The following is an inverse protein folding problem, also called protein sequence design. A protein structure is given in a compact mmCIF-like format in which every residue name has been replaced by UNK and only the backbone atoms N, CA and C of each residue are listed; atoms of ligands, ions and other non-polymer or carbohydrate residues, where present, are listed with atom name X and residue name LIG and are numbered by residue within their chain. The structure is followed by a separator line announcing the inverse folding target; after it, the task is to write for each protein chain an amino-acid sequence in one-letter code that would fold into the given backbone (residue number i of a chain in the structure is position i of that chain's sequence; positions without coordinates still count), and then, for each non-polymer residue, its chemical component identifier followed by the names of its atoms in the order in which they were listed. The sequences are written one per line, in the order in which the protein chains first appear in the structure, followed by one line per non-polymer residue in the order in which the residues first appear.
data_IF_847475646290
#
_entry.id   IF_847475646290
#
_cell.length_a   1.000
_cell.length_b   1.000
_cell.length_c   1.000
_cell.angle_alpha   90.00
_cell.angle_beta   90.00
_cell.angle_gamma   90.00
#
_symmetry.space_group_name_H-M   'P 1'
#
loop_
_entity.id
_entity.type
_entity.pdbx_description
1 polymer ?
#
# COMPACT_ATOMS: atom_id res chain seq x y z
N UNK A 1 -3.82 1.05 -11.36
CA UNK A 1 -3.25 1.96 -12.01
C UNK A 1 -2.13 0.97 -12.82
N UNK A 2 -1.52 1.59 -13.71
CA UNK A 2 -0.76 1.15 -14.35
C UNK A 2 0.50 2.32 -14.59
N UNK A 3 1.81 2.36 -14.24
CA UNK A 3 2.60 3.10 -13.94
C UNK A 3 3.91 2.03 -14.51
N UNK A 4 4.91 3.02 -15.21
CA UNK A 4 6.27 2.28 -15.88
C UNK A 4 7.14 1.79 -14.49
N UNK A 5 8.12 1.37 -14.80
CA UNK A 5 9.02 1.25 -12.98
C UNK A 5 9.77 2.62 -13.18
N UNK A 6 9.45 3.18 -14.33
CA UNK A 6 10.38 4.95 -14.42
C UNK A 6 9.75 5.84 -13.36
N UNK A 7 7.93 5.34 -12.89
CA UNK A 7 7.05 6.04 -12.60
C UNK A 7 6.35 6.77 -12.70
N UNK A 8 6.21 6.45 -14.61
CA UNK A 8 5.65 7.68 -15.38
C UNK A 8 4.72 6.67 -15.84
N UNK A 9 3.10 7.69 -16.07
CA UNK A 9 2.04 7.02 -16.30
C UNK A 9 2.29 7.05 -18.21
N UNK A 10 2.87 5.77 -18.60
CA UNK A 10 3.02 5.62 -20.11
C UNK A 10 2.59 3.86 -19.72
N UNK A 11 2.49 3.58 -21.24
CA UNK A 11 2.36 1.93 -21.35
C UNK A 11 3.80 1.68 -22.09
N UNK A 12 4.55 2.20 -22.56
CA UNK A 12 5.51 2.48 -23.44
C UNK A 12 6.27 3.21 -23.67
N UNK A 13 7.48 3.15 -24.64
CA UNK A 13 8.20 3.81 -24.92
C UNK A 13 8.31 3.82 -26.60
N UNK A 14 8.54 5.06 -27.18
CA UNK A 14 9.24 4.87 -28.97
C UNK A 14 10.78 4.26 -28.92
N UNK A 15 10.62 2.95 -29.59
CA UNK A 15 11.75 2.40 -30.00
C UNK A 15 12.26 2.34 -31.36
N UNK A 16 13.41 2.39 -31.96
CA UNK A 16 14.17 2.41 -32.46
C UNK A 16 13.51 1.08 -33.64
N UNK A 17 12.83 0.98 -34.45
CA UNK A 17 13.06 -0.87 -35.82
C UNK A 17 13.07 -0.18 -36.49
N UNK A 18 13.81 -2.07 -36.88
CA UNK A 18 14.69 -2.33 -38.29
C UNK A 18 13.94 -3.36 -39.01
N UNK A 19 13.32 -2.70 -40.37
CA UNK A 19 12.44 -3.66 -41.10
C UNK A 19 13.49 -4.75 -41.78
N UNK A 20 13.82 -5.83 -41.59
CA UNK A 20 14.97 -6.55 -42.37
C UNK A 20 14.37 -7.89 -41.83
N UNK A 21 14.78 -9.07 -42.88
CA UNK A 21 15.30 -10.55 -42.28
C UNK A 21 16.18 -10.89 -41.65
N UNK A 22 16.17 -11.41 -40.42
CA UNK A 22 16.73 -12.28 -39.29
C UNK A 22 17.18 -13.40 -39.40
N UNK A 23 18.03 -14.03 -40.51
CA UNK A 23 17.92 -15.42 -40.08
C UNK A 23 17.21 -16.11 -40.25
N UNK A 24 15.85 -15.78 -40.25
CA UNK A 24 14.55 -16.42 -40.27
C UNK A 24 13.54 -16.64 -39.23
N UNK A 25 14.40 -16.16 -38.17
CA UNK A 25 13.69 -15.82 -36.48
C UNK A 25 12.66 -14.88 -36.22
N UNK A 26 12.73 -13.88 -37.77
CA UNK A 26 11.33 -13.24 -37.59
C UNK A 26 10.44 -13.59 -38.56
N UNK A 27 10.45 -14.88 -38.88
CA UNK A 27 9.60 -15.22 -39.80
C UNK A 27 8.25 -15.05 -39.59
N UNK A 28 6.72 -14.70 -40.47
CA UNK A 28 5.57 -14.20 -40.24
C UNK A 28 5.34 -13.04 -39.17
N UNK A 29 4.66 -13.16 -37.89
CA UNK A 29 4.39 -12.45 -37.05
C UNK A 29 5.31 -12.61 -35.88
N UNK A 30 6.31 -12.84 -36.03
CA UNK A 30 7.47 -13.17 -35.11
C UNK A 30 7.92 -11.88 -34.85
N UNK A 31 9.11 -11.26 -33.59
CA UNK A 31 9.39 -10.20 -33.87
C UNK A 31 10.48 -10.22 -32.84
N UNK A 32 11.66 -9.91 -33.17
CA UNK A 32 13.12 -9.95 -31.88
C UNK A 32 13.46 -8.57 -31.79
N UNK A 33 13.28 -9.01 -30.50
CA UNK A 33 13.59 -7.74 -29.16
C UNK A 33 14.70 -7.76 -29.01
N UNK A 34 15.69 -6.51 -28.57
CA UNK A 34 16.59 -6.29 -27.99
C UNK A 34 17.14 -6.85 -26.70
N UNK A 35 17.86 -7.28 -26.15
CA UNK A 35 18.35 -7.55 -24.71
C UNK A 35 18.38 -6.41 -23.70
N UNK A 36 18.29 -5.03 -24.44
CA UNK A 36 18.41 -4.02 -23.94
C UNK A 36 17.28 -3.83 -23.97
N UNK A 37 16.04 -3.72 -24.34
CA UNK A 37 14.65 -3.10 -23.93
C UNK A 37 14.28 -4.33 -22.55
N UNK A 38 14.74 -5.34 -22.42
CA UNK A 38 14.30 -5.72 -21.27
C UNK A 38 15.33 -5.68 -19.88
N UNK A 39 16.52 -5.87 -19.87
CA UNK A 39 17.12 -5.07 -19.10
C UNK A 39 17.31 -3.66 -18.64
N UNK A 40 16.50 -2.62 -19.34
CA UNK A 40 16.21 -1.32 -19.35
C UNK A 40 14.69 -1.12 -18.98
N UNK A 41 14.29 -2.26 -18.81
CA UNK A 41 12.44 -2.32 -18.05
C UNK A 41 11.72 -1.63 -19.40
N UNK A 42 12.22 -1.39 -20.59
CA UNK A 42 11.42 -0.38 -21.38
C UNK A 42 9.99 -0.62 -21.53
N UNK A 43 9.58 -1.97 -21.74
CA UNK A 43 7.97 -2.11 -21.93
C UNK A 43 7.37 -3.25 -20.44
N UNK A 44 8.38 -2.59 -18.94
CA UNK A 44 7.33 -3.26 -18.12
C UNK A 44 6.32 -2.12 -17.32
N UNK A 45 6.01 -3.10 -16.93
CA UNK A 45 4.44 -1.80 -16.27
C UNK A 45 4.22 -2.79 -14.83
N UNK A 46 3.70 -1.61 -13.96
CA UNK A 46 3.30 -2.12 -13.18
C UNK A 46 1.74 -1.53 -12.58
N UNK A 47 0.98 -2.94 -12.55
CA UNK A 47 -0.39 -2.38 -12.01
C UNK A 47 -0.74 -3.04 -10.54
N UNK A 48 -1.73 -2.00 -10.13
CA UNK A 48 -1.89 -1.70 -8.60
C UNK A 48 -3.26 -2.08 -8.49
N UNK A 49 -3.84 -3.04 -7.96
CA UNK A 49 -5.19 -3.32 -7.82
C UNK A 49 -6.04 -3.61 -6.58
N UNK A 50 -6.81 -2.72 -6.48
CA UNK A 50 -7.70 -2.35 -4.93
C UNK A 50 -8.54 -3.03 -4.54
N UNK A 51 -8.73 -4.26 -3.64
CA UNK A 51 -9.85 -5.05 -3.13
C UNK A 51 -10.04 -4.71 -1.86
N UNK A 52 -11.18 -3.98 -1.96
CA UNK A 52 -12.29 -3.73 -0.60
C UNK A 52 -13.29 -4.89 -0.09
N UNK A 53 -13.36 -5.02 0.97
CA UNK A 53 -14.47 -5.88 1.83
C UNK A 53 -14.96 -5.14 2.93
N UNK A 54 -16.32 -5.16 3.00
CA UNK A 54 -17.03 -4.67 4.50
C UNK A 54 -17.43 -5.59 5.26
N UNK A 55 -17.65 -5.60 6.67
CA UNK A 55 -18.17 -6.06 7.48
C UNK A 55 -19.47 -6.02 7.36
N UNK A 56 -20.70 -5.90 7.78
CA UNK A 56 -22.27 -5.42 7.38
C UNK A 56 -22.67 -6.17 8.74
N UNK A 57 -23.94 -5.54 9.19
CA UNK A 57 -25.08 -5.94 10.16
C UNK A 57 -25.94 -6.76 9.22
N UNK A 58 -26.21 -7.79 9.62
CA UNK A 58 -27.08 -9.24 8.49
C UNK A 58 -28.49 -8.86 9.92
N UNK A 59 -29.80 -9.38 9.48
CA UNK A 59 -30.96 -9.54 10.20
C UNK A 59 -30.76 -11.16 10.71
N UNK A 60 -29.51 -11.52 10.70
CA UNK A 60 -28.92 -13.03 11.26
C UNK A 60 -27.68 -13.23 11.50
N UNK A 61 -27.45 -11.45 12.80
CA UNK A 61 -26.18 -11.03 13.31
C UNK A 61 -25.08 -10.29 12.73
N UNK A 62 -23.96 -10.11 13.07
CA UNK A 62 -23.10 -9.28 12.97
C UNK A 62 -21.99 -9.81 11.90
N UNK A 63 -21.78 -9.86 10.52
CA UNK A 63 -20.37 -10.18 9.81
C UNK A 63 -19.41 -9.84 10.60
N UNK A 64 -18.28 -11.06 10.67
CA UNK A 64 -17.24 -10.90 11.59
C UNK A 64 -15.96 -10.99 10.29
N UNK A 65 -14.78 -10.29 10.25
CA UNK A 65 -13.41 -10.62 10.20
C UNK A 65 -12.37 -11.31 11.20
N UNK A 66 -12.53 -12.36 10.73
CA UNK A 66 -11.53 -13.19 11.36
C UNK A 66 -10.99 -14.02 10.46
N UNK A 67 -9.67 -14.42 11.30
CA UNK A 67 -8.93 -16.08 10.72
C UNK A 67 -9.61 -17.29 10.88
N UNK A 68 -10.78 -17.12 11.72
CA UNK A 68 -11.14 -18.41 11.88
C UNK A 68 -12.43 -18.89 10.84
N UNK A 69 -11.96 -19.09 9.78
CA UNK A 69 -12.80 -19.55 8.76
C UNK A 69 -13.42 -21.18 8.52
N UNK A 70 -14.33 -21.76 8.69
CA UNK A 70 -14.51 -22.89 8.60
C UNK A 70 -14.19 -23.76 7.54
N UNK A 71 -13.79 -24.96 7.18
CA UNK A 71 -13.27 -25.55 6.30
C UNK A 71 -12.62 -25.25 5.27
N UNK A 72 -11.56 -24.60 6.21
CA UNK A 72 -9.81 -23.68 4.72
C UNK A 72 -9.29 -24.66 5.39
N UNK A 73 -7.85 -25.18 4.98
CA UNK A 73 -6.94 -25.50 5.59
C UNK A 73 -5.50 -24.45 5.89
N UNK A 74 -4.99 -25.07 6.99
CA UNK A 74 -3.98 -23.61 7.39
C UNK A 74 -2.77 -23.16 6.27
N UNK A 75 -2.57 -23.64 5.40
CA UNK A 75 -1.83 -23.28 4.17
C UNK A 75 -2.73 -22.25 3.66
N UNK A 76 -3.61 -21.74 3.42
CA UNK A 76 -4.73 -21.02 2.51
C UNK A 76 -4.51 -20.43 3.65
N UNK A 77 -4.54 -20.21 4.91
CA UNK A 77 -4.32 -18.98 5.85
C UNK A 77 -2.90 -18.27 6.50
N UNK A 78 -1.99 -19.13 6.01
CA UNK A 78 -0.53 -18.61 6.49
C UNK A 78 -0.46 -17.25 6.36
N UNK A 79 -0.82 -16.51 5.10
CA UNK A 79 -0.72 -15.27 4.36
C UNK A 79 -1.34 -14.22 5.51
N UNK A 80 -2.26 -14.86 6.43
CA UNK A 80 -3.58 -13.79 7.11
C UNK A 80 -2.58 -13.61 8.47
N UNK A 81 -3.08 -12.18 9.40
CA UNK A 81 -2.94 -12.19 10.85
C UNK A 81 -3.45 -12.76 11.50
N UNK A 82 -3.63 -12.64 12.66
CA UNK A 82 -4.36 -13.01 14.27
C UNK A 82 -5.83 -12.34 14.01
N UNK A 83 -5.94 -11.27 13.34
CA UNK A 83 -7.22 -10.60 12.80
C UNK A 83 -8.11 -11.38 11.23
N UNK A 84 -7.33 -12.01 10.86
CA UNK A 84 -7.45 -12.33 9.48
C UNK A 84 -7.15 -11.51 8.28
N UNK A 85 -6.47 -10.75 8.31
CA UNK A 85 -5.99 -9.91 7.12
C UNK A 85 -4.85 -10.10 6.91
N UNK A 86 -4.53 -10.18 5.68
CA UNK A 86 -3.15 -10.19 4.68
C UNK A 86 -2.55 -9.48 5.31
N UNK A 87 -0.88 -9.62 5.57
CA UNK A 87 -0.14 -8.56 5.99
C UNK A 87 0.55 -8.27 4.61
N UNK A 88 1.29 -6.63 5.11
CA UNK A 88 1.68 -6.21 4.04
C UNK A 88 3.11 -7.37 3.28
N UNK A 89 3.29 -6.88 2.15
CA UNK A 89 4.89 -8.22 1.25
C UNK A 89 4.41 -9.03 1.45
N UNK A 90 2.76 -9.81 1.34
CA UNK A 90 3.12 -11.39 1.47
C UNK A 90 2.61 -11.43 -0.12
N UNK A 91 3.26 -12.39 -0.93
CA UNK A 91 2.93 -12.89 -2.50
C UNK A 91 1.47 -13.94 -2.36
N UNK A 92 0.55 -13.12 -2.97
CA UNK A 92 -0.22 -13.46 -3.25
C UNK A 92 -1.02 -14.02 -4.67
N UNK A 93 -1.22 -15.45 -4.92
CA UNK A 93 -1.99 -16.11 -5.66
C UNK A 93 -3.36 -16.59 -5.99
N UNK A 94 -3.67 -16.71 -7.33
CA UNK A 94 -5.26 -16.79 -7.59
C UNK A 94 -6.03 -17.77 -6.67
N UNK A 95 -6.75 -17.52 -5.82
CA UNK A 95 -7.94 -18.56 -5.01
C UNK A 95 -6.80 -18.21 -3.38
N UNK A 96 -5.95 -17.20 -3.20
CA UNK A 96 -5.57 -17.08 -1.84
C UNK A 96 -6.28 -15.88 -1.15
N UNK A 97 -6.70 -16.55 0.35
CA UNK A 97 -7.35 -15.43 1.05
C UNK A 97 -6.37 -14.33 1.25
N UNK A 98 -7.46 -12.77 1.33
CA UNK A 98 -6.94 -11.85 1.16
C UNK A 98 -7.13 -11.34 2.96
N UNK A 99 -8.78 -11.45 2.93
CA UNK A 99 -9.49 -10.95 3.77
C UNK A 99 -10.90 -12.19 4.81
N UNK A 100 -10.26 -12.74 6.02
CA UNK A 100 -10.95 -13.66 6.10
C UNK A 100 -12.73 -13.02 6.87
N UNK A 101 -13.55 -13.24 6.21
CA UNK A 101 -14.73 -13.21 6.69
C UNK A 101 -15.95 -14.02 6.72
N UNK A 102 -16.55 -14.29 7.89
CA UNK A 102 -17.82 -15.15 8.40
C UNK A 102 -18.80 -14.28 8.10
N UNK A 103 -20.03 -15.23 7.66
CA UNK A 103 -21.64 -14.47 7.53
C UNK A 103 -22.39 -15.33 8.36
N UNK A 104 -22.63 -15.05 9.36
CA UNK A 104 -24.01 -16.12 10.41
C UNK A 104 -25.02 -16.43 9.24
N UNK A 105 -24.80 -17.97 9.63
CA UNK A 105 -26.06 -18.61 8.63
C UNK A 105 -27.81 -18.88 9.65
N UNK A 106 -28.63 -18.14 9.24
CA UNK A 106 -30.00 -18.21 10.03
C UNK A 106 -30.34 -19.68 10.13
N UNK A 107 -30.94 -19.65 11.04
CA UNK A 107 -31.51 -20.80 11.75
C UNK A 107 -32.17 -22.21 10.69
N UNK A 108 -31.78 -22.89 10.37
CA UNK A 108 -32.19 -24.10 9.35
C UNK A 108 -32.48 -25.16 10.29
N UNK A 109 -33.42 -26.02 10.54
CA UNK A 109 -33.78 -26.93 11.15
C UNK A 109 -32.71 -27.63 10.71
N UNK A 110 -31.95 -28.45 11.75
CA UNK A 110 -30.68 -28.87 11.81
C UNK A 110 -31.55 -30.57 11.67
N UNK A 111 -31.06 -31.56 10.83
CA UNK A 111 -31.16 -32.92 10.53
C UNK A 111 -30.54 -33.60 11.82
N UNK A 112 -30.42 -35.01 12.36
CA UNK A 112 -29.99 -35.57 13.30
C UNK A 112 -28.44 -35.75 13.40
N UNK A 113 -27.95 -35.94 12.18
CA UNK A 113 -26.86 -36.37 11.77
C UNK A 113 -25.82 -35.10 11.59
N UNK A 114 -26.46 -34.08 11.25
CA UNK A 114 -25.84 -32.49 11.42
C UNK A 114 -25.28 -32.22 13.06
N UNK A 115 -26.04 -32.37 13.95
CA UNK A 115 -26.47 -32.41 15.26
C UNK A 115 -25.36 -33.01 16.03
N UNK A 116 -25.42 -34.49 15.39
CA UNK A 116 -24.19 -35.46 15.76
C UNK A 116 -22.58 -34.44 15.23
N UNK A 117 -22.59 -34.45 14.25
CA UNK A 117 -21.19 -33.72 13.63
C UNK A 117 -20.92 -32.16 14.48
N UNK A 118 -22.40 -31.39 14.91
CA UNK A 118 -21.76 -30.49 15.49
C UNK A 118 -21.22 -30.20 16.98
N UNK A 119 -21.45 -31.85 17.87
CA UNK A 119 -21.09 -32.48 18.91
C UNK A 119 -19.96 -32.92 18.93
N UNK A 120 -19.17 -33.62 17.86
CA UNK A 120 -17.87 -34.45 17.62
C UNK A 120 -16.46 -32.75 17.10
N UNK A 121 -17.07 -32.01 16.53
CA UNK A 121 -16.64 -31.08 15.70
C UNK A 121 -16.90 -29.65 16.54
N UNK A 122 -17.04 -29.59 17.07
CA UNK A 122 -17.79 -27.74 18.18
C UNK A 122 -18.58 -27.31 17.14
N UNK A 123 -19.32 -25.94 18.11
CA UNK A 123 -20.00 -25.05 17.65
C UNK A 123 -20.42 -24.33 16.68
N UNK A 124 -18.62 -23.86 16.32
CA UNK A 124 -18.59 -22.62 15.33
C UNK A 124 -18.63 -23.27 13.99
N UNK A 125 -18.51 -24.23 13.63
CA UNK A 125 -18.11 -24.79 12.34
C UNK A 125 -19.81 -24.78 11.34
N UNK A 126 -20.31 -24.61 12.14
CA UNK A 126 -22.13 -24.99 11.59
C UNK A 126 -23.09 -24.09 11.82
N UNK A 127 -22.69 -22.73 12.53
CA UNK A 127 -23.41 -21.62 12.46
C UNK A 127 -23.34 -20.23 11.28
N UNK A 128 -21.70 -20.10 10.62
CA UNK A 128 -21.50 -19.09 10.13
C UNK A 128 -21.01 -20.20 8.64
N UNK A 129 -20.85 -19.18 7.45
CA UNK A 129 -20.65 -19.33 6.60
C UNK A 129 -19.33 -18.32 5.53
N UNK A 130 -18.56 -18.53 5.04
CA UNK A 130 -17.07 -18.18 4.43
C UNK A 130 -17.88 -17.69 3.38
N UNK A 131 -17.51 -15.77 3.83
CA UNK A 131 -17.80 -14.66 2.81
C UNK A 131 -16.52 -14.06 2.67
N UNK A 132 -15.40 -14.93 3.30
CA UNK A 132 -13.63 -14.26 2.55
C UNK A 132 -13.73 -14.04 1.43
N UNK A 133 -12.92 -12.53 0.74
CA UNK A 133 -12.64 -11.97 0.10
C UNK A 133 -11.58 -13.12 -0.10
N UNK A 134 -11.24 -13.64 -1.30
CA UNK A 134 -9.95 -14.11 -2.37
C UNK A 134 -10.00 -13.37 -3.68
N UNK A 135 -8.45 -13.69 -3.88
CA UNK A 135 -7.69 -13.30 -5.35
C UNK A 135 -8.69 -13.93 -6.60
N UNK A 136 -8.95 -13.07 -7.13
CA UNK A 136 -9.77 -13.71 -8.51
C UNK A 136 -8.80 -14.27 -9.63
N UNK A 137 -9.21 -15.40 -10.07
CA UNK A 137 -7.94 -16.31 -10.91
C UNK A 137 -7.65 -15.46 -12.00
N UNK A 138 -6.41 -15.46 -11.99
CA UNK A 138 -5.32 -14.58 -13.24
C UNK A 138 -4.83 -14.00 -12.95
N UNK A 139 -5.16 -13.22 -11.38
CA UNK A 139 -4.27 -12.78 -10.79
C UNK A 139 -3.35 -13.15 -9.63
N UNK A 140 -2.16 -12.24 -9.53
CA UNK A 140 -0.83 -12.76 -9.10
C UNK A 140 -0.44 -11.73 -8.64
N UNK A 141 0.50 -11.39 -7.27
CA UNK A 141 1.27 -10.05 -6.78
C UNK A 141 1.71 -10.20 -5.36
N UNK A 142 1.74 -9.32 -5.29
CA UNK A 142 2.70 -8.57 -3.59
C UNK A 142 2.19 -8.14 -3.46
N UNK A 143 1.14 -7.66 -2.05
CA UNK A 143 0.71 -6.76 -1.18
C UNK A 143 1.51 -6.08 -0.76
N UNK A 144 0.96 -4.63 -1.46
CA UNK A 144 1.83 -3.10 -1.11
C UNK A 144 1.45 -2.22 -0.37
N UNK A 145 -0.37 -2.88 0.56
CA UNK A 145 -0.39 -1.89 1.37
C UNK A 145 -2.20 -2.08 2.24
N UNK A 146 -2.18 -1.94 3.04
CA UNK A 146 -3.35 -2.51 3.41
C UNK A 146 -3.92 -1.71 4.58
N UNK A 147 -5.26 -0.84 4.48
CA UNK A 147 -5.94 -0.05 5.02
C UNK A 147 -7.21 -0.87 5.86
N UNK A 148 -7.45 -0.32 6.97
CA UNK A 148 -8.50 -0.71 7.91
C UNK A 148 -9.39 0.41 8.63
N UNK A 149 -10.37 0.13 8.32
CA UNK A 149 -11.04 1.54 8.53
C UNK A 149 -12.32 0.79 9.30
N UNK A 150 -12.52 1.73 10.74
CA UNK A 150 -13.43 1.24 11.40
C UNK A 150 -14.48 1.97 11.60
N UNK A 151 -15.87 1.96 12.07
CA UNK A 151 -16.85 3.03 12.11
C UNK A 151 -16.77 3.14 13.57
N UNK A 152 -17.69 5.05 13.48
CA UNK A 152 -17.56 5.71 14.64
C UNK A 152 -18.37 4.65 15.47
N UNK A 153 -17.46 5.06 16.81
CA UNK A 153 -17.98 4.23 18.02
C UNK A 153 -18.10 2.24 18.38
N UNK A 154 -17.55 2.14 17.13
CA UNK A 154 -16.62 0.55 17.65
C UNK A 154 -15.47 0.94 18.30
N UNK A 155 -14.99 -0.05 19.06
CA UNK A 155 -13.64 -0.58 19.74
C UNK A 155 -13.16 -1.17 18.70
N UNK A 156 -11.49 -0.02 18.36
CA UNK A 156 -10.92 -0.50 17.70
C UNK A 156 -9.76 -1.30 17.97
N UNK A 157 -9.57 -2.16 17.21
CA UNK A 157 -8.99 -3.55 17.58
C UNK A 157 -7.06 -3.26 17.63
N UNK A 158 -6.41 -3.79 18.19
CA UNK A 158 -5.01 -3.63 18.75
C UNK A 158 -4.49 -3.48 17.27
N UNK A 159 -4.64 -4.06 16.31
CA UNK A 159 -4.04 -4.05 15.38
C UNK A 159 -3.93 -2.73 14.47
N UNK A 160 -5.82 -1.99 14.72
CA UNK A 160 -5.82 -1.11 14.18
C UNK A 160 -5.24 -0.09 14.73
N UNK A 161 -5.09 0.18 15.80
CA UNK A 161 -4.35 0.96 16.64
C UNK A 161 -2.85 0.97 16.35
N UNK A 162 -2.49 -0.06 16.50
CA UNK A 162 -0.96 -0.31 15.23
C UNK A 162 -0.57 0.52 14.26
N UNK A 163 -1.69 0.10 13.34
CA UNK A 163 -1.35 0.75 11.96
C UNK A 163 -1.66 2.59 11.85
N UNK A 164 -2.59 2.76 13.11
CA UNK A 164 -2.68 4.23 13.28
C UNK A 164 -1.62 4.82 13.83
N UNK A 165 -0.75 4.02 14.68
CA UNK A 165 0.66 4.84 15.29
C UNK A 165 1.71 4.79 14.64
N UNK A 166 1.81 3.64 13.65
CA UNK A 166 2.90 3.96 12.49
C UNK A 166 2.41 4.75 11.43
N UNK A 167 1.48 4.97 10.79
CA UNK A 167 1.15 5.99 10.02
C UNK A 167 1.56 7.38 10.55
N UNK A 168 1.04 7.62 12.25
CA UNK A 168 1.26 8.72 12.55
C UNK A 168 2.57 9.53 12.70
N UNK A 169 3.57 8.12 12.76
CA UNK A 169 5.23 8.42 13.03
C UNK A 169 5.54 8.56 11.72
N UNK A 170 4.80 7.94 10.53
CA UNK A 170 5.56 8.54 9.27
C UNK A 170 5.07 9.68 8.51
N UNK A 171 3.78 9.92 9.16
CA UNK A 171 3.61 11.69 8.54
C UNK A 171 3.94 12.76 9.62
N UNK A 172 4.41 12.21 10.95
CA UNK A 172 5.22 13.19 11.72
C UNK A 172 6.41 12.94 11.09
N UNK A 173 7.08 11.81 10.66
CA UNK A 173 8.68 12.10 9.91
C UNK A 173 8.52 12.78 8.76
N UNK A 174 7.18 12.75 7.71
CA UNK A 174 7.40 13.52 6.72
C UNK A 174 7.30 14.87 6.57
N UNK A 175 5.89 15.40 7.55
CA UNK A 175 5.81 16.55 8.49
C UNK A 175 7.87 17.28 8.48
N UNK A 176 8.32 16.50 9.57
CA UNK A 176 9.24 17.41 10.10
C UNK A 176 10.64 17.18 8.98
N UNK A 177 10.68 16.40 8.25
CA UNK A 177 11.55 16.49 6.82
C UNK A 177 10.98 17.51 5.80
N UNK A 178 10.02 17.71 5.79
CA UNK A 178 9.19 18.61 5.17
C UNK A 178 9.65 20.38 5.57
N UNK A 179 9.49 20.31 7.08
CA UNK A 179 9.91 21.12 7.63
C UNK A 179 11.14 21.75 6.91
N UNK A 180 12.07 20.82 7.45
CA UNK A 180 13.36 21.21 6.88
C UNK A 180 14.16 21.79 6.09
N UNK A 181 13.17 20.63 4.58
CA UNK A 181 13.59 21.68 2.97
C UNK A 181 12.99 22.61 3.27
N UNK A 182 11.59 23.03 3.80
CA UNK A 182 11.49 24.24 3.53
C UNK A 182 12.37 25.59 3.72
N UNK A 183 12.63 24.96 5.61
CA UNK A 183 13.38 26.12 6.25
C UNK A 183 14.61 26.42 5.49
N UNK A 184 15.07 25.74 4.71
CA UNK A 184 16.60 25.42 4.14
C UNK A 184 16.54 26.28 2.81
N UNK A 185 15.41 25.97 2.16
CA UNK A 185 15.11 26.77 1.08
C UNK A 185 14.96 28.00 1.16
N UNK A 186 14.28 28.27 2.12
CA UNK A 186 13.84 29.57 2.73
C UNK A 186 15.36 30.43 2.97
N UNK A 187 16.43 29.93 4.12
CA UNK A 187 17.54 30.43 4.61
C UNK A 187 18.36 30.84 3.59
N UNK A 188 18.46 29.87 2.23
CA UNK A 188 18.98 30.16 1.22
C UNK A 188 18.44 31.41 0.14
N UNK A 189 17.34 31.65 0.20
CA UNK A 189 16.49 32.34 -0.56
C UNK A 189 17.04 33.93 0.14
N UNK A 190 16.87 33.83 1.50
CA UNK A 190 17.40 34.95 1.78
C UNK A 190 18.84 35.28 1.86
N UNK A 191 19.83 34.27 1.93
CA UNK A 191 20.79 34.71 1.67
C UNK A 191 21.25 35.22 -0.14
N UNK A 192 20.43 34.62 -1.01
CA UNK A 192 20.77 35.14 -2.20
C UNK A 192 20.35 36.56 -2.71
N UNK A 193 18.91 37.13 -1.94
CA UNK A 193 18.52 38.27 -1.98
C UNK A 193 19.66 39.03 -0.97
N UNK A 194 19.36 38.63 0.49
CA UNK A 194 20.60 39.87 1.45
C UNK A 194 21.59 40.28 0.79
N UNK A 195 22.73 39.09 0.22
CA UNK A 195 23.86 39.15 0.47
C UNK A 195 23.99 40.44 -0.54
N UNK A 196 25.59 41.24 -0.54
CA UNK A 196 25.76 42.18 -0.86
C UNK A 196 25.06 43.50 -0.59
N UNK A 197 24.11 43.53 0.21
CA UNK A 197 22.89 44.82 0.46
C UNK A 197 23.58 45.54 1.81
N UNK A 198 23.32 46.59 2.15
CA UNK A 198 24.33 47.05 2.99
C UNK A 198 22.46 47.32 4.02
N UNK A 199 23.10 46.96 5.40
CA UNK A 199 22.27 47.63 6.60
C UNK A 199 21.86 48.60 6.92
N UNK A 200 20.41 48.72 6.75
CA UNK A 200 19.93 50.50 6.60
C UNK A 200 19.47 50.78 8.77
N UNK A 201 19.62 50.29 9.36
CA UNK A 201 20.03 50.49 10.77
C UNK A 201 20.84 49.15 11.82
N UNK A 202 21.32 49.41 12.74
CA UNK A 202 21.95 48.69 13.47
C UNK A 202 20.91 47.37 13.97
N UNK A 203 21.51 46.69 13.60
CA UNK A 203 21.08 45.06 13.94
C UNK A 203 21.67 44.05 15.29
N UNK A 204 21.83 43.93 15.79
CA UNK A 204 22.59 42.94 16.97
C UNK A 204 24.30 43.69 17.14
N UNK A 205 24.99 42.82 16.72
CA UNK A 205 26.38 43.52 16.77
C UNK A 205 26.98 43.98 15.53
N UNK A 206 25.83 44.12 14.55
CA UNK A 206 26.27 44.61 13.18
C UNK A 206 25.45 46.50 12.95
N UNK A 207 26.69 46.83 12.54
CA UNK A 207 26.26 48.66 12.53
C UNK A 207 25.38 49.24 11.32
N UNK A 208 24.71 50.16 11.26
CA UNK A 208 24.42 50.80 9.67
C UNK A 208 25.47 50.67 8.83
N UNK A 209 25.04 50.15 7.48
CA UNK A 209 26.02 50.37 6.65
C UNK A 209 26.73 49.65 6.18
N UNK A 210 27.12 48.06 7.12
CA UNK A 210 27.34 47.04 7.22
C UNK A 210 27.15 46.16 5.61
N UNK A 211 28.11 45.35 4.92
CA UNK A 211 27.32 44.76 4.12
C UNK A 211 27.65 43.40 4.52
N UNK A 212 26.57 42.76 4.38
CA UNK A 212 25.95 41.65 4.39
C UNK A 212 26.35 40.63 3.82
N UNK A 213 27.66 39.57 4.01
CA UNK A 213 28.29 38.50 3.78
C UNK A 213 27.74 37.49 4.44
N UNK A 214 28.33 36.21 4.44
CA UNK A 214 27.96 34.86 4.85
C UNK A 214 28.05 34.67 6.17
N UNK A 215 29.24 35.44 6.67
CA UNK A 215 29.50 35.05 8.29
C UNK A 215 28.33 36.30 8.84
N UNK A 216 27.51 37.24 8.13
CA UNK A 216 26.59 37.83 9.06
C UNK A 216 25.26 36.73 9.43
N UNK A 217 25.11 35.60 8.68
CA UNK A 217 24.68 34.66 8.74
C UNK A 217 24.31 33.55 9.63
N UNK A 218 25.96 33.45 9.90
CA UNK A 218 26.82 32.35 10.76
C UNK A 218 26.15 33.14 12.34
N UNK A 219 26.36 34.53 12.56
CA UNK A 219 26.16 34.88 13.74
C UNK A 219 24.59 35.16 14.16
N UNK A 220 23.85 34.55 13.48
CA UNK A 220 22.28 34.75 13.07
C UNK A 220 21.78 33.80 14.19
N UNK A 221 22.33 32.45 14.36
CA UNK A 221 22.00 31.34 14.94
C UNK A 221 22.11 31.75 16.07
#
# INVERSE_FOLDING_TARGET
MCIRDSCELALGKNVLVAYMPWNGYNFEDSILISERIVHDDVFTSIHIEEFEIMARDTKLGQEEITRDIPNVGEETLKDLDEAGIVYVGAEVKAGDVLVGKVTPKGETPMTPEEKLLRAIFGEKASDVRDTSLRLPPGASGTVVEVRIFSRRGLEKDERARAIERQDIERLAKDRDDEQVIIERAYENRLKEILIGQKLSSDFKDFKKGYKIDDSFFDNLN
#
